data_IF_901128585011
#
_entry.id   IF_901128585011
#
_cell.length_a   1.000
_cell.length_b   1.000
_cell.length_c   1.000
_cell.angle_alpha   90.00
_cell.angle_beta   90.00
_cell.angle_gamma   90.00
#
_symmetry.space_group_name_H-M   'P 1'
#
loop_
_entity.id
_entity.type
_entity.pdbx_description
1 polymer ?
#
# COMPACT_ATOMS: atom_id res chain seq x y z
N UNK A 1 -14.93 49.83 -31.89
CA UNK A 1 -14.42 47.97 -32.17
C UNK A 1 -13.39 47.90 -30.65
N UNK A 2 -13.72 47.50 -30.34
CA UNK A 2 -12.87 47.21 -28.27
C UNK A 2 -12.41 45.61 -28.40
N UNK A 3 -11.17 45.07 -29.06
CA UNK A 3 -10.71 44.05 -28.38
C UNK A 3 -10.31 43.80 -27.06
N UNK A 4 -10.99 42.89 -26.43
CA UNK A 4 -10.64 42.49 -25.43
C UNK A 4 -9.64 41.27 -25.72
N UNK A 5 -7.88 41.64 -25.20
CA UNK A 5 -7.00 40.36 -25.22
C UNK A 5 -7.00 39.92 -23.88
N UNK A 6 -7.60 38.50 -23.97
CA UNK A 6 -7.72 37.39 -22.94
C UNK A 6 -6.17 36.83 -22.65
N UNK A 7 -5.47 37.28 -21.57
CA UNK A 7 -4.51 36.30 -20.87
C UNK A 7 -4.95 35.00 -20.70
N UNK A 8 -4.28 34.04 -21.34
CA UNK A 8 -4.38 32.37 -20.88
C UNK A 8 -2.93 32.12 -19.95
N UNK A 9 -3.15 32.91 -18.62
CA UNK A 9 -2.09 32.15 -17.58
C UNK A 9 -1.87 30.53 -17.80
N UNK A 10 -0.88 29.92 -18.82
CA UNK A 10 -0.70 28.71 -18.61
C UNK A 10 -0.06 28.69 -17.52
N UNK A 11 -0.76 27.89 -16.32
CA UNK A 11 -0.17 27.01 -14.94
C UNK A 11 0.81 25.75 -15.46
N UNK A 12 1.83 25.86 -15.67
CA UNK A 12 2.73 24.48 -15.98
C UNK A 12 2.57 24.02 -14.68
N UNK A 13 1.84 22.66 -14.44
CA UNK A 13 1.83 21.65 -13.41
C UNK A 13 2.65 20.83 -13.16
N UNK A 14 3.83 20.64 -12.56
CA UNK A 14 5.12 19.73 -12.70
C UNK A 14 4.01 19.08 -11.89
N UNK A 15 3.50 17.74 -12.79
CA UNK A 15 2.95 16.19 -12.59
C UNK A 15 4.41 15.93 -11.75
N UNK A 16 4.73 15.16 -11.06
CA UNK A 16 5.89 14.34 -10.80
C UNK A 16 5.18 13.28 -11.45
N UNK A 17 6.38 12.26 -12.15
CA UNK A 17 6.04 11.40 -13.11
C UNK A 17 5.91 10.26 -12.16
N UNK A 18 4.45 10.23 -12.38
CA UNK A 18 3.88 9.16 -11.55
C UNK A 18 4.10 7.55 -11.85
N UNK A 19 5.07 7.28 -11.20
CA UNK A 19 5.99 5.67 -11.45
C UNK A 19 4.42 4.76 -11.34
N UNK A 20 4.26 4.24 -12.58
CA UNK A 20 2.61 4.13 -12.55
C UNK A 20 2.19 2.84 -11.44
N UNK A 21 1.96 2.86 -10.07
CA UNK A 21 1.14 2.19 -9.48
C UNK A 21 -0.21 1.81 -9.97
N UNK A 22 -0.69 0.73 -10.32
CA UNK A 22 -2.34 0.55 -10.26
C UNK A 22 -2.98 -0.07 -9.22
N UNK A 23 -2.37 0.28 -8.00
CA UNK A 23 -2.59 -0.10 -7.02
C UNK A 23 -3.31 1.62 -5.81
N UNK A 24 -4.05 1.03 -4.96
CA UNK A 24 -4.87 1.77 -4.18
C UNK A 24 -3.71 2.12 -2.84
N UNK A 25 -2.93 2.00 -2.98
CA UNK A 25 -2.12 2.59 -2.08
C UNK A 25 -0.20 3.21 -2.05
N UNK A 26 -0.22 3.68 -3.26
CA UNK A 26 0.93 4.19 -3.56
C UNK A 26 2.01 4.54 -2.63
N UNK A 27 3.41 3.64 -3.13
CA UNK A 27 4.45 3.72 -2.25
C UNK A 27 5.20 4.92 -2.70
N UNK A 28 5.88 5.26 -1.70
CA UNK A 28 6.42 6.73 -2.22
C UNK A 28 7.96 6.46 -1.78
N UNK A 29 8.33 5.59 -0.37
CA UNK A 29 9.69 5.17 -0.35
C UNK A 29 9.42 3.67 0.43
N UNK A 30 10.24 3.21 -0.22
CA UNK A 30 11.71 3.30 -0.63
C UNK A 30 11.48 3.48 -2.31
N UNK A 31 12.55 4.46 -2.47
CA UNK A 31 12.66 4.47 -4.46
C UNK A 31 12.90 3.55 -5.08
N UNK A 32 13.11 3.72 -6.35
CA UNK A 32 13.46 2.76 -7.23
C UNK A 32 15.46 3.54 -7.55
N UNK A 33 16.22 2.47 -7.17
CA UNK A 33 17.07 1.77 -7.01
C UNK A 33 17.68 2.48 -5.40
N UNK A 34 16.99 2.83 -4.96
CA UNK A 34 17.54 3.74 -3.31
C UNK A 34 18.65 2.28 -2.68
N UNK A 35 19.07 2.83 -1.87
CA UNK A 35 19.68 1.88 -0.82
C UNK A 35 19.41 1.99 0.71
N UNK A 36 18.48 1.67 0.82
CA UNK A 36 17.98 0.90 2.17
C UNK A 36 19.08 0.98 2.96
N UNK A 37 19.34 1.52 4.58
CA UNK A 37 20.66 0.99 5.56
C UNK A 37 19.80 -0.21 6.02
N UNK A 38 20.63 -1.04 6.48
CA UNK A 38 20.90 -2.25 7.05
C UNK A 38 20.69 -1.25 8.65
N UNK A 39 20.21 -2.37 9.08
CA UNK A 39 20.03 -2.30 11.13
C UNK A 39 20.21 -1.15 11.80
N UNK A 40 19.25 -0.38 10.89
CA UNK A 40 18.89 0.87 11.34
C UNK A 40 17.61 1.41 10.88
N UNK A 41 16.99 2.55 11.74
CA UNK A 41 15.71 2.39 11.37
C UNK A 41 15.34 3.20 10.09
N UNK A 42 14.28 2.71 9.38
CA UNK A 42 13.74 3.42 8.09
C UNK A 42 12.32 3.92 7.66
N UNK A 43 11.45 4.15 7.33
CA UNK A 43 10.66 4.69 7.24
C UNK A 43 9.92 4.27 5.90
N UNK A 44 9.40 3.42 5.49
CA UNK A 44 8.55 2.99 4.63
C UNK A 44 7.40 3.88 4.45
N UNK A 45 6.85 4.61 2.79
CA UNK A 45 5.82 5.28 3.08
C UNK A 45 5.25 5.40 1.89
N UNK A 46 4.00 5.77 2.18
CA UNK A 46 2.77 5.90 1.23
C UNK A 46 1.58 6.42 1.02
N UNK A 47 1.02 6.24 -0.18
CA UNK A 47 -0.49 7.13 0.02
C UNK A 47 -1.46 6.33 0.43
N UNK A 48 -2.15 6.76 1.67
CA UNK A 48 -2.99 5.37 1.92
C UNK A 48 -4.32 6.15 1.33
N UNK A 49 -5.03 4.92 0.41
CA UNK A 49 -6.44 5.29 -0.47
C UNK A 49 -7.17 4.18 -0.21
N UNK A 50 -6.55 3.08 0.73
CA UNK A 50 -7.97 2.29 1.07
C UNK A 50 -7.98 2.16 2.89
N UNK A 51 -9.37 1.72 3.06
CA UNK A 51 -10.25 1.45 4.42
C UNK A 51 -9.45 0.60 5.66
N UNK A 52 -9.26 -0.26 4.96
CA UNK A 52 -8.25 -0.85 6.18
C UNK A 52 -7.12 -0.90 6.54
N UNK A 53 -7.16 -1.49 7.43
CA UNK A 53 -5.81 -1.71 7.82
C UNK A 53 -4.86 -2.61 6.83
N UNK A 54 -3.55 -2.50 6.80
CA UNK A 54 -2.72 -3.35 5.66
C UNK A 54 -1.38 -3.98 6.61
N UNK A 55 -1.22 -4.82 5.75
CA UNK A 55 -0.22 -5.93 5.19
C UNK A 55 0.94 -5.07 4.97
N UNK A 56 2.28 -5.44 5.54
CA UNK A 56 3.67 -4.91 4.54
C UNK A 56 5.00 -5.93 4.44
N UNK A 57 5.11 -6.75 3.28
CA UNK A 57 5.91 -7.87 2.56
C UNK A 57 6.99 -6.94 1.97
N UNK A 58 7.99 -7.43 2.08
CA UNK A 58 9.42 -7.78 1.67
C UNK A 58 9.29 -8.40 0.65
N UNK A 59 9.98 -8.68 -0.65
CA UNK A 59 9.81 -9.60 -1.55
C UNK A 59 11.32 -9.40 -2.10
N UNK A 60 12.20 -11.17 -2.50
CA UNK A 60 13.07 -11.48 -3.17
C UNK A 60 12.95 -12.36 -3.81
N UNK A 61 13.89 -12.20 -5.01
CA UNK A 61 13.70 -13.24 -6.34
C UNK A 61 12.59 -14.13 -6.44
N UNK A 62 12.67 -15.00 -6.28
CA UNK A 62 11.88 -16.21 -6.28
C UNK A 62 11.15 -16.97 -4.95
N UNK A 63 11.84 -16.18 -3.66
CA UNK A 63 11.50 -16.54 -2.15
C UNK A 63 10.57 -16.43 -2.07
N UNK A 64 9.07 -16.83 -1.11
CA UNK A 64 8.48 -16.44 -0.32
C UNK A 64 8.40 -15.22 0.47
N UNK A 65 7.47 -14.54 0.04
CA UNK A 65 7.63 -12.71 0.90
C UNK A 65 8.08 -12.96 2.50
N UNK A 66 8.01 -12.02 3.22
CA UNK A 66 9.08 -11.64 4.72
C UNK A 66 7.64 -10.99 4.81
N UNK A 67 6.79 -10.80 5.83
CA UNK A 67 6.06 -10.06 6.41
C UNK A 67 6.93 -9.31 7.44
N UNK A 68 6.84 -7.79 6.95
CA UNK A 68 7.42 -6.48 7.73
C UNK A 68 6.71 -6.28 8.99
N UNK A 69 5.23 -6.65 8.04
CA UNK A 69 4.04 -6.54 9.66
C UNK A 69 3.07 -7.20 8.98
N UNK A 70 2.38 -8.34 9.74
CA UNK A 70 0.99 -8.71 9.52
C UNK A 70 -0.26 -7.92 9.51
N UNK A 71 0.04 -6.70 10.16
CA UNK A 71 -1.00 -6.08 10.19
C UNK A 71 -0.66 -4.38 10.92
N UNK A 72 -1.11 -2.90 10.02
CA UNK A 72 -0.86 -1.58 10.82
C UNK A 72 -1.65 -0.84 10.05
N UNK A 73 -2.29 0.27 10.92
CA UNK A 73 -3.11 1.00 10.25
C UNK A 73 -2.65 1.36 9.11
N UNK A 74 -3.44 1.80 8.32
CA UNK A 74 -2.89 2.18 7.13
C UNK A 74 -3.20 4.35 7.07
N UNK A 75 -1.78 4.69 7.84
CA UNK A 75 -1.72 6.00 7.89
C UNK A 75 -0.56 6.57 6.45
N UNK A 76 -0.29 5.77 6.26
CA UNK A 76 1.54 6.14 5.07
C UNK A 76 2.16 6.27 5.63
N UNK A 77 2.68 5.44 6.75
CA UNK A 77 3.99 5.15 7.31
C UNK A 77 4.35 3.93 7.93
N UNK A 78 5.21 3.49 7.77
CA UNK A 78 5.92 2.41 8.64
C UNK A 78 7.30 2.29 9.25
N UNK A 79 7.53 2.32 10.70
CA UNK A 79 9.12 2.24 10.59
C UNK A 79 9.99 0.80 10.73
N UNK A 80 10.38 0.45 10.04
CA UNK A 80 11.35 -0.85 9.99
C UNK A 80 12.59 -0.19 10.04
N UNK A 81 13.20 -1.49 10.74
CA UNK A 81 14.43 -2.12 10.89
C UNK A 81 15.50 -3.31 9.97
N UNK A 82 16.02 -2.83 9.10
CA UNK A 82 16.10 -4.07 7.87
C UNK A 82 17.22 -4.89 8.45
N UNK A 83 16.69 -6.00 9.64
CA UNK A 83 17.76 -6.68 10.62
C UNK A 83 18.40 -8.38 9.42
N UNK A 84 19.71 -8.63 9.42
CA UNK A 84 19.97 -9.80 8.58
C UNK A 84 21.01 -9.24 7.75
N UNK A 85 21.48 -10.56 6.86
CA UNK A 85 22.80 -10.39 5.64
C UNK A 85 22.02 -10.16 4.84
N UNK A 86 22.27 -8.82 4.17
CA UNK A 86 21.67 -8.60 2.53
C UNK A 86 23.08 -8.21 1.87
N UNK A 87 22.65 -8.68 0.42
CA UNK A 87 23.18 -8.33 -0.56
C UNK A 87 24.13 -7.54 -1.53
N UNK A 88 23.43 -6.20 -0.76
CA UNK A 88 23.46 -4.86 -1.78
C UNK A 88 23.00 -4.71 -2.89
N UNK A 89 22.00 -5.32 -3.20
CA UNK A 89 21.70 -5.46 -4.82
C UNK A 89 20.67 -4.86 -4.56
N UNK A 90 19.73 -4.02 -5.71
CA UNK A 90 18.69 -4.02 -6.27
C UNK A 90 17.82 -4.83 -7.02
N UNK A 91 17.73 -6.02 -6.37
CA UNK A 91 16.61 -7.28 -6.05
C UNK A 91 15.36 -7.19 -4.97
N UNK A 92 15.30 -6.62 -3.94
CA UNK A 92 13.93 -6.46 -3.29
C UNK A 92 13.22 -5.21 -3.60
N UNK A 93 11.66 -5.82 -3.62
CA UNK A 93 10.89 -5.14 -3.70
C UNK A 93 9.59 -5.16 -2.88
N UNK A 94 8.95 -4.35 -2.41
CA UNK A 94 7.56 -4.27 -1.54
C UNK A 94 6.30 -4.41 -1.98
N UNK A 95 5.54 -5.17 -0.94
CA UNK A 95 3.98 -4.68 -1.51
C UNK A 95 3.44 -4.73 0.04
N UNK A 96 2.25 -3.88 -0.07
CA UNK A 96 1.22 -2.96 1.22
C UNK A 96 -0.17 -3.39 0.43
N UNK A 97 -1.00 -4.47 1.09
CA UNK A 97 -1.93 -5.03 1.03
C UNK A 97 -3.14 -4.95 1.73
N UNK A 98 -4.10 -4.11 1.59
CA UNK A 98 -5.49 -4.38 2.50
C UNK A 98 -5.79 -5.16 2.99
N UNK A 99 -6.53 -5.30 4.44
CA UNK A 99 -6.63 -6.90 4.99
C UNK A 99 -8.11 -6.47 5.14
N UNK A 100 -8.83 -5.84 4.71
CA UNK A 100 -10.47 -5.66 4.49
C UNK A 100 -11.36 -5.63 3.36
N UNK A 101 -10.41 -5.77 2.10
CA UNK A 101 -10.15 -5.51 0.55
C UNK A 101 -9.25 -6.88 -0.14
N UNK A 102 -10.38 -7.97 -0.04
CA UNK A 102 -8.74 -9.30 -0.62
C UNK A 102 -8.73 -8.91 -1.91
N UNK A 103 -7.56 -8.98 -1.70
CA UNK A 103 -6.76 -9.31 -2.84
C UNK A 103 -5.76 -7.93 -3.42
N UNK A 104 -6.36 -7.28 -2.76
CA UNK A 104 -6.28 -5.67 -2.91
C UNK A 104 -4.52 -5.19 -2.85
N UNK A 105 -3.51 -5.13 -3.49
CA UNK A 105 -2.14 -4.92 -3.24
C UNK A 105 -1.49 -4.13 -3.87
N UNK A 106 -0.66 -3.19 -3.64
CA UNK A 106 -0.36 -2.38 -4.16
C UNK A 106 1.70 -2.95 -4.31
N UNK A 107 2.28 -2.70 -5.42
CA UNK A 107 3.62 -3.56 -5.85
C UNK A 107 4.78 -2.80 -5.91
N UNK A 108 5.93 -2.66 -5.57
CA UNK A 108 7.51 -1.78 -6.19
C UNK A 108 8.07 -2.89 -7.31
N UNK A 109 7.30 -3.58 -7.67
CA UNK A 109 7.61 -4.92 -8.60
C UNK A 109 9.14 -4.32 -10.06
N UNK A 110 8.52 -2.85 -10.60
CA UNK A 110 9.35 -1.88 -11.72
C UNK A 110 10.22 -1.49 -10.61
N UNK A 111 10.20 -0.99 -9.43
CA UNK A 111 10.98 0.04 -8.33
C UNK A 111 11.61 -0.45 -7.15
N UNK A 112 12.29 -1.40 -8.07
CA UNK A 112 13.47 -2.64 -6.48
C UNK A 112 14.41 -1.14 -6.39
N UNK A 113 14.64 -1.77 -4.98
CA UNK A 113 15.45 -0.99 -4.04
C UNK A 113 16.81 -1.90 -3.62
N UNK A 114 17.74 -1.88 -2.94
CA UNK A 114 18.79 -2.26 -2.00
C UNK A 114 18.76 -2.58 -0.61
N UNK A 115 19.18 -3.25 -0.05
CA UNK A 115 19.27 -3.17 1.36
C UNK A 115 21.33 -3.00 1.51
N UNK A 116 21.43 -2.23 2.08
CA UNK A 116 23.18 -1.92 2.04
C UNK A 116 23.26 -3.41 3.08
N UNK A 117 24.79 -3.93 2.63
CA UNK A 117 25.43 -5.24 3.33
C UNK A 117 26.29 -4.09 4.59
N UNK A 118 26.22 -5.26 5.88
CA UNK A 118 26.89 -4.63 6.80
C UNK A 118 28.42 -3.84 7.00
N UNK A 119 28.52 -3.94 5.74
CA UNK A 119 30.13 -3.84 4.96
C UNK A 119 30.27 -2.47 4.29
N UNK A 120 29.11 -2.06 3.82
CA UNK A 120 29.61 -0.73 2.96
C UNK A 120 27.84 0.34 3.36
N UNK A 121 27.97 0.92 4.88
CA UNK A 121 27.42 2.00 4.40
C UNK A 121 27.17 3.06 3.94
N UNK A 122 28.06 3.03 2.55
CA UNK A 122 28.20 4.90 1.28
C UNK A 122 28.32 4.02 0.23
N UNK A 123 28.12 5.46 -0.30
CA UNK A 123 27.78 5.74 -1.78
C UNK A 123 26.81 4.95 -2.30
N UNK A 124 25.67 5.26 -3.20
CA UNK A 124 25.60 6.98 -3.76
C UNK A 124 24.23 7.66 -3.69
N UNK A 125 24.12 8.36 -3.05
CA UNK A 125 23.26 9.70 -3.66
C UNK A 125 24.08 9.78 -4.66
N UNK A 126 23.49 9.50 -5.72
CA UNK A 126 23.55 10.45 -7.22
C UNK A 126 22.39 11.28 -7.45
N UNK A 127 22.82 12.40 -6.73
CA UNK A 127 22.25 13.75 -6.80
C UNK A 127 22.38 14.16 -8.08
N UNK A 128 22.48 14.48 -8.93
CA UNK A 128 22.65 15.19 -10.49
C UNK A 128 22.28 16.75 -10.01
N UNK A 129 23.48 17.54 -9.12
CA UNK A 129 23.47 18.30 -9.07
C UNK A 129 24.59 19.37 -10.03
N UNK A 130 23.94 19.21 -11.19
CA UNK A 130 24.65 20.45 -11.98
C UNK A 130 25.04 21.71 -11.49
N UNK A 131 26.00 22.38 -11.30
CA UNK A 131 26.36 23.48 -11.02
C UNK A 131 26.60 24.64 -11.51
N UNK A 132 26.35 25.95 -11.10
CA UNK A 132 26.81 27.01 -11.88
C UNK A 132 26.72 27.66 -12.92
N UNK A 133 26.92 28.63 -13.85
CA UNK A 133 27.33 30.21 -13.04
C UNK A 133 26.32 31.03 -13.68
N UNK A 134 25.63 32.45 -13.20
CA UNK A 134 25.86 33.79 -13.62
C UNK A 134 24.53 34.03 -13.08
N UNK A 135 25.00 35.34 -12.63
CA UNK A 135 25.21 36.51 -12.13
C UNK A 135 25.24 37.69 -11.71
N UNK A 136 25.44 38.27 -10.59
CA UNK A 136 25.06 39.59 -10.29
C UNK A 136 23.50 40.12 -10.29
N UNK A 137 22.45 40.79 -9.40
CA UNK A 137 22.90 42.33 -9.29
C UNK A 137 22.71 42.57 -7.65
N UNK A 138 23.04 43.12 -7.14
CA UNK A 138 23.06 43.79 -5.41
C UNK A 138 21.55 44.26 -5.85
N UNK A 139 21.10 44.52 -4.30
CA UNK A 139 20.22 45.78 -3.98
C UNK A 139 20.00 44.92 -2.51
N UNK A 140 20.60 46.11 -1.85
CA UNK A 140 20.30 45.97 -0.05
C UNK A 140 18.87 47.21 -0.07
N UNK A 141 17.99 46.63 1.02
CA UNK A 141 17.66 47.72 2.08
C UNK A 141 16.49 46.72 3.14
N UNK A 142 17.24 46.79 4.23
CA UNK A 142 16.31 47.12 5.46
C UNK A 142 15.55 48.27 5.51
N UNK A 143 14.32 47.91 6.07
CA UNK A 143 13.74 48.69 7.24
C UNK A 143 13.33 48.19 7.89
N UNK A 144 13.26 47.93 9.71
CA UNK A 144 12.81 48.19 10.80
C UNK A 144 13.30 50.19 11.51
N UNK A 145 12.50 50.43 12.08
CA UNK A 145 11.55 50.26 13.15
C UNK A 145 10.61 51.33 13.36
N UNK A 146 9.50 51.53 14.49
CA UNK A 146 9.13 52.20 15.02
C UNK A 146 7.52 52.75 14.53
N UNK A 147 6.64 53.42 15.51
CA UNK A 147 6.57 53.61 16.81
C UNK A 147 4.89 53.37 16.98
N UNK A 148 4.59 53.18 18.30
CA UNK A 148 3.30 54.43 19.08
C UNK A 148 1.96 53.79 18.52
N UNK A 149 1.14 53.57 19.38
CA UNK A 149 0.23 54.40 20.22
C UNK A 149 -1.06 53.80 20.48
N UNK A 150 -2.03 54.31 21.81
CA UNK A 150 -1.84 54.52 23.10
C UNK A 150 -3.14 54.70 24.09
N UNK A 151 -2.92 54.39 25.42
CA UNK A 151 -3.47 54.76 26.39
C UNK A 151 -5.16 54.28 26.78
N UNK A 152 -5.12 53.64 27.75
CA UNK A 152 -6.60 53.71 28.70
C UNK A 152 -6.37 54.89 29.18
N UNK A 153 -7.68 55.41 29.90
CA UNK A 153 -8.55 54.51 31.25
C UNK A 153 -9.96 55.07 31.05
N UNK A 154 -10.94 54.56 32.07
CA UNK A 154 -12.13 55.42 32.42
C UNK A 154 -13.72 54.83 32.28
N UNK A 155 -14.31 54.09 33.45
CA UNK A 155 -15.38 54.48 34.10
C UNK A 155 -16.42 54.76 33.54
N UNK A 156 -18.03 54.31 33.61
CA UNK A 156 -18.89 54.68 34.39
C UNK A 156 -20.14 54.05 34.49
N UNK A 157 -20.55 53.62 35.59
CA UNK A 157 -21.87 52.61 36.28
C UNK A 157 -23.04 53.92 35.66
N UNK A 158 -23.61 53.24 35.70
CA UNK A 158 -25.12 52.90 36.50
C UNK A 158 -26.07 52.47 37.27
N UNK A 159 -26.39 52.07 38.31
CA UNK A 159 -27.16 51.55 39.03
C UNK A 159 -28.40 52.52 38.62
N UNK A 160 -29.48 51.33 38.05
CA UNK A 160 -30.57 51.88 38.58
C UNK A 160 -31.57 50.50 38.65
N UNK A 161 -32.38 50.53 40.24
CA UNK A 161 -33.15 49.67 40.64
C UNK A 161 -34.63 49.80 40.08
N UNK A 162 -35.21 48.73 39.69
CA UNK A 162 -36.76 48.32 40.61
C UNK A 162 -37.57 47.49 40.28
N UNK A 163 -37.18 46.22 41.68
CA UNK A 163 -39.02 45.69 41.35
C UNK A 163 -39.74 44.64 40.42
N UNK A 164 -41.07 44.16 41.10
CA UNK A 164 -41.69 42.86 40.21
C UNK A 164 -41.47 42.25 39.39
N UNK A 165 -41.37 41.00 39.78
CA UNK A 165 -41.85 39.96 39.40
C UNK A 165 -42.26 39.46 37.79
N UNK A 166 -41.90 38.40 36.88
CA UNK A 166 -42.47 37.55 35.82
C UNK A 166 -42.85 36.20 36.68
N UNK A 167 -43.64 35.48 35.96
CA UNK A 167 -44.44 34.06 35.84
C UNK A 167 -43.76 33.04 35.69
N UNK A 168 -43.66 31.92 36.38
CA UNK A 168 -43.41 30.74 35.68
C UNK A 168 -43.05 30.11 34.52
N UNK A 169 -41.88 29.34 34.15
CA UNK A 169 -40.98 29.12 32.75
C UNK A 169 -42.73 28.08 32.17
N UNK A 170 -42.96 28.50 30.91
CA UNK A 170 -42.83 27.08 30.34
C UNK A 170 -41.68 25.95 30.25
N UNK A 171 -41.95 25.09 30.30
CA UNK A 171 -40.45 23.86 30.07
C UNK A 171 -40.79 23.52 28.11
N UNK A 172 -39.28 24.36 27.96
CA UNK A 172 -38.52 24.19 26.84
C UNK A 172 -36.98 22.92 26.95
N UNK A 173 -36.74 21.78 26.44
CA UNK A 173 -35.80 21.35 26.37
C UNK A 173 -34.72 22.33 25.65
N UNK A 174 -34.11 22.87 26.18
CA UNK A 174 -32.35 23.35 25.25
C UNK A 174 -32.00 22.69 24.00
N UNK A 175 -32.01 23.58 23.04
CA UNK A 175 -31.19 23.88 21.72
C UNK A 175 -29.97 22.47 21.37
N UNK A 176 -28.79 22.70 22.58
CA UNK A 176 -28.45 21.26 23.09
C UNK A 176 -29.02 19.90 22.77
N UNK A 177 -29.54 19.66 23.23
CA UNK A 177 -30.16 18.44 23.63
C UNK A 177 -30.73 17.64 22.10
N UNK A 178 -31.06 18.82 21.10
CA UNK A 178 -31.70 18.26 20.22
C UNK A 178 -31.02 17.87 19.15
N UNK A 179 -29.40 18.22 19.28
CA UNK A 179 -28.85 17.55 18.15
C UNK A 179 -28.11 16.78 18.52
N UNK A 180 -27.73 16.27 19.37
CA UNK A 180 -27.32 14.49 20.05
C UNK A 180 -28.56 13.37 19.39
N UNK A 181 -29.97 13.79 19.28
CA UNK A 181 -30.62 13.02 19.15
C UNK A 181 -30.34 12.31 17.47
N UNK A 182 -30.17 13.78 16.73
CA UNK A 182 -29.64 13.40 14.96
C UNK A 182 -28.75 12.58 14.64
N UNK A 183 -27.53 12.57 15.47
CA UNK A 183 -26.29 11.82 15.36
C UNK A 183 -26.34 10.26 15.23
N UNK A 184 -27.29 10.21 16.78
CA UNK A 184 -27.58 8.27 16.68
C UNK A 184 -28.13 7.91 15.75
N UNK A 185 -29.73 8.07 15.18
CA UNK A 185 -30.31 7.78 14.23
C UNK A 185 -29.32 7.19 12.95
N UNK A 186 -28.73 8.02 12.49
CA UNK A 186 -27.85 8.68 11.30
C UNK A 186 -26.80 7.00 11.29
N UNK A 187 -26.02 6.73 12.11
CA UNK A 187 -25.15 6.01 12.45
C UNK A 187 -25.61 4.66 12.92
N UNK A 188 -27.03 4.50 13.72
CA UNK A 188 -27.65 3.11 13.56
C UNK A 188 -28.33 2.83 12.39
N UNK A 189 -28.84 3.89 11.56
CA UNK A 189 -29.57 3.81 10.19
C UNK A 189 -28.44 2.91 9.21
N UNK A 190 -27.69 3.70 8.88
CA UNK A 190 -26.35 3.56 8.13
C UNK A 190 -25.81 1.87 8.56
N UNK A 191 -25.47 1.68 9.74
CA UNK A 191 -25.07 0.12 10.43
C UNK A 191 -25.82 -1.19 9.63
N UNK A 192 -27.62 -0.76 9.99
CA UNK A 192 -28.41 -2.11 9.94
C UNK A 192 -28.63 -1.75 8.45
N UNK A 193 -28.67 -0.50 7.62
CA UNK A 193 -28.04 -1.03 6.02
C UNK A 193 -27.60 -1.67 5.44
N UNK A 194 -26.12 -0.97 5.90
CA UNK A 194 -24.81 -1.99 5.52
C UNK A 194 -24.97 -3.19 6.00
N UNK A 195 -25.28 -3.80 7.32
CA UNK A 195 -25.82 -5.29 7.91
C UNK A 195 -26.40 -5.82 6.93
N UNK A 196 -27.86 -5.26 6.24
CA UNK A 196 -28.81 -5.93 5.76
C UNK A 196 -28.31 -6.07 4.15
N UNK A 197 -27.50 -5.18 3.95
CA UNK A 197 -26.57 -5.43 2.29
C UNK A 197 -25.73 -6.57 2.17
N UNK A 198 -25.13 -6.46 3.33
CA UNK A 198 -23.90 -7.35 3.26
C UNK A 198 -24.76 -8.72 3.78
N UNK A 199 -26.02 -8.79 4.63
CA UNK A 199 -26.26 -10.29 4.56
C UNK A 199 -27.18 -11.18 3.42
N UNK A 200 -27.84 -9.79 2.84
CA UNK A 200 -28.46 -10.50 1.53
C UNK A 200 -27.02 -10.93 0.20
N UNK A 201 -25.98 -10.38 0.43
CA UNK A 201 -24.49 -10.46 -0.73
C UNK A 201 -23.86 -11.80 -0.11
N UNK A 202 -24.16 -12.25 1.35
CA UNK A 202 -23.49 -13.48 1.81
C UNK A 202 -24.57 -14.44 1.26
N UNK A 203 -25.79 -14.33 1.12
CA UNK A 203 -26.83 -15.61 0.81
C UNK A 203 -27.00 -15.27 -0.36
N UNK A 204 -26.52 -14.27 -1.21
CA UNK A 204 -26.21 -14.86 -2.89
C UNK A 204 -25.21 -15.30 -2.91
N UNK A 205 -24.03 -15.04 -2.40
CA UNK A 205 -22.87 -15.74 -2.46
C UNK A 205 -22.63 -17.40 -2.14
N UNK A 206 -23.37 -17.83 -1.12
CA UNK A 206 -24.12 -19.02 -1.06
C UNK A 206 -25.08 -19.88 -2.03
N UNK A 207 -25.45 -19.26 -2.42
CA UNK A 207 -26.74 -19.75 -3.60
C UNK A 207 -25.60 -19.84 -5.19
N UNK A 208 -24.57 -18.97 -5.32
CA UNK A 208 -23.79 -19.47 -6.61
C UNK A 208 -22.86 -20.94 -5.92
N UNK A 209 -22.59 -21.60 -4.79
CA UNK A 209 -22.38 -22.60 -4.44
C UNK A 209 -23.38 -23.57 -4.46
N UNK A 210 -24.20 -23.62 -5.82
CA UNK A 210 -24.71 -25.01 -6.02
C UNK A 210 -23.87 -25.84 -7.01
N UNK A 211 -23.62 -27.15 -6.37
CA UNK A 211 -22.58 -27.86 -6.82
C UNK A 211 -23.35 -28.95 -8.23
N UNK A 212 -22.85 -28.26 -9.32
CA UNK A 212 -22.86 -28.79 -10.56
C UNK A 212 -21.77 -29.94 -11.01
N UNK A 213 -21.64 -30.80 -9.28
CA UNK A 213 -20.92 -31.80 -10.01
C UNK A 213 -20.80 -33.03 -8.92
N UNK A 214 -22.02 -33.76 -8.54
CA UNK A 214 -22.18 -34.82 -8.18
C UNK A 214 -22.30 -36.27 -9.23
N UNK A 215 -20.76 -36.46 -9.44
CA UNK A 215 -20.32 -37.49 -9.57
C UNK A 215 -20.96 -38.48 -9.33
N UNK A 216 -21.60 -39.89 -9.70
CA UNK A 216 -22.31 -40.76 -9.03
C UNK A 216 -21.20 -41.79 -8.50
N UNK A 217 -21.60 -42.45 -7.78
CA UNK A 217 -20.51 -43.52 -7.48
C UNK A 217 -20.05 -44.90 -8.71
N UNK A 218 -18.90 -45.24 -9.42
CA UNK A 218 -18.93 -45.85 -9.92
C UNK A 218 -19.12 -47.14 -9.31
N UNK A 219 -19.85 -47.87 -9.81
CA UNK A 219 -20.01 -49.37 -8.93
C UNK A 219 -18.98 -50.35 -9.82
N UNK A 220 -18.01 -50.71 -8.64
CA UNK A 220 -17.02 -51.85 -9.05
C UNK A 220 -17.45 -53.35 -9.13
N UNK A 221 -18.16 -53.74 -10.70
CA UNK A 221 -18.60 -54.78 -11.10
C UNK A 221 -17.52 -55.74 -11.22
N UNK A 222 -17.70 -56.50 -9.64
CA UNK A 222 -17.14 -57.72 -9.32
C UNK A 222 -17.79 -58.59 -10.80
N UNK A 223 -16.98 -59.19 -11.18
CA UNK A 223 -17.07 -59.62 -12.58
C UNK A 223 -16.14 -61.30 -12.68
N UNK A 224 -16.83 -62.48 -11.62
CA UNK A 224 -16.77 -63.68 -11.41
C UNK A 224 -16.93 -64.64 -12.65
N UNK A 225 -15.93 -65.61 -13.42
CA UNK A 225 -16.09 -66.75 -13.61
C UNK A 225 -16.60 -66.80 -15.12
N UNK A 226 -15.94 -66.78 -16.41
CA UNK A 226 -16.10 -68.27 -17.34
C UNK A 226 -15.20 -67.40 -18.56
N UNK A 227 -14.21 -68.11 -18.99
CA UNK A 227 -13.91 -69.50 -18.88
C UNK A 227 -13.92 -70.22 -20.58
N UNK A 228 -13.11 -69.94 -21.33
CA UNK A 228 -12.90 -70.98 -22.25
C UNK A 228 -11.19 -70.60 -22.85
N UNK A 229 -10.73 -71.63 -23.73
CA UNK A 229 -9.30 -71.75 -23.88
C UNK A 229 -9.10 -71.15 -25.32
N UNK A 230 -7.59 -70.57 -25.08
CA UNK A 230 -6.66 -70.45 -26.38
C UNK A 230 -5.23 -70.28 -26.22
N UNK A 231 -4.64 -70.92 -27.62
CA UNK A 231 -3.28 -71.71 -26.97
C UNK A 231 -2.12 -70.47 -27.62
N UNK A 232 -0.62 -70.34 -26.90
CA UNK A 232 0.53 -70.11 -27.05
C UNK A 232 1.06 -70.58 -28.07
N UNK A 233 2.38 -70.02 -28.55
CA UNK A 233 3.52 -69.55 -28.29
C UNK A 233 3.95 -68.15 -28.80
N UNK A 234 4.89 -67.76 -27.86
CA UNK A 234 6.31 -67.22 -27.65
C UNK A 234 6.57 -65.81 -28.98
N UNK A 235 7.13 -65.15 -27.95
CA UNK A 235 8.29 -64.83 -28.22
C UNK A 235 9.05 -63.80 -26.94
N UNK A 236 10.26 -64.44 -26.08
CA UNK A 236 11.21 -63.68 -25.70
C UNK A 236 11.54 -62.05 -25.23
N UNK A 237 11.23 -61.92 -24.63
CA UNK A 237 12.07 -60.26 -24.19
C UNK A 237 13.56 -60.32 -23.92
N UNK A 238 13.67 -58.99 -24.25
CA UNK A 238 15.25 -58.57 -24.00
C UNK A 238 15.42 -57.12 -23.04
N UNK A 239 16.03 -56.69 -22.48
CA UNK A 239 16.21 -55.65 -21.73
C UNK A 239 17.20 -54.89 -21.95
N UNK A 240 16.91 -53.78 -21.41
CA UNK A 240 17.89 -52.46 -21.96
C UNK A 240 19.02 -52.56 -21.25
N UNK A 241 20.32 -52.23 -22.12
CA UNK A 241 21.59 -52.52 -21.25
C UNK A 241 21.90 -51.02 -20.75
N UNK A 242 22.10 -50.65 -19.80
CA UNK A 242 23.34 -49.96 -19.63
C UNK A 242 24.61 -49.15 -20.35
N UNK A 243 24.85 -48.20 -20.36
CA UNK A 243 26.20 -47.75 -21.40
C UNK A 243 27.42 -47.15 -20.30
N UNK A 244 28.32 -47.46 -20.15
CA UNK A 244 29.64 -47.96 -19.56
C UNK A 244 30.60 -47.15 -19.96
N UNK A 245 31.82 -46.35 -19.90
CA UNK A 245 33.05 -45.38 -20.55
C UNK A 245 32.67 -45.20 -21.67
N UNK A 246 33.20 -43.65 -22.08
CA UNK A 246 34.80 -43.39 -21.17
C UNK A 246 36.05 -43.36 -22.14
N UNK A 247 36.57 -42.20 -22.25
CA UNK A 247 37.83 -41.74 -23.07
C UNK A 247 38.15 -40.25 -22.90
N UNK A 248 39.54 -40.42 -22.43
CA UNK A 248 40.11 -38.50 -22.49
C UNK A 248 39.54 -37.52 -23.12
N UNK A 249 40.54 -36.36 -22.73
CA UNK A 249 41.79 -36.25 -22.74
C UNK A 249 42.60 -35.09 -23.34
N UNK A 250 42.60 -33.70 -23.11
CA UNK A 250 42.86 -32.89 -23.89
C UNK A 250 42.78 -31.62 -23.48
N UNK A 251 44.32 -31.64 -22.61
CA UNK A 251 44.64 -30.48 -22.25
C UNK A 251 45.24 -28.98 -23.51
N UNK A 252 44.50 -28.38 -23.69
CA UNK A 252 44.84 -27.04 -24.86
C UNK A 252 45.56 -26.05 -24.01
N UNK A 253 46.58 -25.60 -24.18
CA UNK A 253 47.87 -24.25 -23.77
C UNK A 253 47.58 -23.46 -24.98
N UNK A 254 47.67 -21.98 -24.82
CA UNK A 254 47.78 -20.95 -25.66
C UNK A 254 48.91 -20.77 -26.36
N UNK A 255 49.26 -20.48 -27.13
CA UNK A 255 50.60 -20.42 -28.12
C UNK A 255 50.21 -19.09 -27.82
N UNK A 256 52.03 -18.04 -27.40
CA UNK A 256 52.23 -16.70 -28.10
C UNK A 256 51.77 -16.31 -29.66
#
# INVERSE_FOLDING_TARGET
>A
MRRFGIIITLVIGITPELVRSDGFNPISAPLANEIVPAEKPYTIRWSPRTPGPVDIRLHFAETQPIYLTESTENDGSYEWTPSGVFDGKNNYFLSICDLGIPNECTYTYNGRFAISSDSTASSSLSSSSSSILSSSTDSSQSPTPSSSSTLAPSSSTPSTSNDANPPAPPGGLSLKAKIAIAVVFAVFGTALLGLGLFCLYRRRQRRQQSPLHAVPPQYTQKAELHGDSQVIPELVGDSPRPWVGGQEGGVYTPRR
#
